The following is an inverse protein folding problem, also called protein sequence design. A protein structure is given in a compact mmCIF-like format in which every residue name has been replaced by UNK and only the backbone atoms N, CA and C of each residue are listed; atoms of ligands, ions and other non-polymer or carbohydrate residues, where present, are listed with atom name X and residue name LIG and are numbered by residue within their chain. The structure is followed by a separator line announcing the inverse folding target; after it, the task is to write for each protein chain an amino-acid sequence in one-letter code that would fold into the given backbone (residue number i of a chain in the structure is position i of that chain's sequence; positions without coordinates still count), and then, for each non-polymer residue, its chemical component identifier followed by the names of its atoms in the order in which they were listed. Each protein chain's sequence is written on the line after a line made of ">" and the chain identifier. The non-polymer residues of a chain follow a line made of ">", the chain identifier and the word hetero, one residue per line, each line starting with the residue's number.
data_IF_157069533968
#
_entry.id   IF_157069533968
#
_cell.length_a   1.000
_cell.length_b   1.000
_cell.length_c   1.000
_cell.angle_alpha   90.00
_cell.angle_beta   90.00
_cell.angle_gamma   90.00
#
_symmetry.space_group_name_H-M   'P 1'
#
loop_
_entity.id
_entity.type
_entity.pdbx_description
1 polymer ?
#
# COMPACT_ATOMS: atom_id res chain seq x y z
N UNK A 1 -3.99 30.16 -28.28
CA UNK A 1 -3.42 30.59 -27.42
C UNK A 1 -4.73 30.43 -25.79
N UNK A 2 -4.91 28.96 -26.17
CA UNK A 2 -6.06 28.49 -24.85
C UNK A 2 -5.88 28.81 -23.25
N UNK A 3 -6.92 29.73 -22.81
CA UNK A 3 -6.00 29.85 -20.93
C UNK A 3 -7.28 28.94 -20.44
N UNK A 4 -6.69 27.91 -19.58
CA UNK A 4 -7.51 26.96 -18.41
C UNK A 4 -7.80 27.52 -17.48
N UNK A 5 -8.60 28.41 -17.39
CA UNK A 5 -9.48 28.56 -15.75
C UNK A 5 -9.23 27.44 -14.86
N UNK A 6 -8.70 27.90 -13.59
CA UNK A 6 -8.50 26.79 -12.52
C UNK A 6 -9.81 27.86 -11.40
N UNK A 7 -10.90 27.38 -11.34
CA UNK A 7 -12.49 27.52 -10.83
C UNK A 7 -11.75 27.02 -9.43
N UNK A 8 -11.04 27.22 -8.19
CA UNK A 8 -11.18 26.72 -7.34
C UNK A 8 -12.61 27.16 -6.14
N UNK A 9 -13.47 26.41 -6.40
CA UNK A 9 -14.55 26.62 -5.13
C UNK A 9 -13.86 26.13 -3.52
N UNK A 10 -13.71 27.59 -2.87
CA UNK A 10 -13.56 27.79 -1.82
C UNK A 10 -14.45 27.55 -0.98
N UNK A 11 -15.42 26.73 -0.26
CA UNK A 11 -16.39 26.49 0.76
C UNK A 11 -15.99 26.25 2.47
N UNK A 12 -16.21 27.63 3.03
CA UNK A 12 -15.56 28.28 4.20
C UNK A 12 -15.98 27.18 5.36
N UNK A 13 -15.28 27.91 6.22
CA UNK A 13 -15.15 26.41 7.44
C UNK A 13 -16.60 26.86 8.27
N UNK A 14 -16.87 25.88 9.08
CA UNK A 14 -17.85 26.07 10.32
C UNK A 14 -16.97 24.97 11.20
N UNK A 15 -16.37 25.85 12.19
CA UNK A 15 -16.20 25.04 13.20
C UNK A 15 -16.84 24.45 14.03
N UNK A 16 -16.32 23.16 14.21
CA UNK A 16 -16.87 22.52 15.79
C UNK A 16 -15.80 22.15 16.57
N UNK A 17 -16.10 21.59 17.86
CA UNK A 17 -15.46 21.53 18.68
C UNK A 17 -14.49 19.95 18.87
N UNK A 18 -13.70 20.22 19.26
CA UNK A 18 -12.56 19.19 19.66
C UNK A 18 -12.67 18.20 20.83
N UNK A 19 -13.33 17.27 20.31
CA UNK A 19 -13.76 15.75 20.94
C UNK A 19 -12.00 15.00 20.98
N UNK A 20 -11.49 14.89 22.23
CA UNK A 20 -10.47 14.19 22.71
C UNK A 20 -10.68 12.68 22.61
N UNK A 21 -11.31 12.14 21.45
CA UNK A 21 -12.05 10.46 21.79
C UNK A 21 -10.89 10.10 21.48
N UNK A 22 -10.27 9.14 22.77
CA UNK A 22 -9.01 8.03 23.23
C UNK A 22 -9.84 6.85 21.51
N UNK A 23 -9.49 7.52 20.63
CA UNK A 23 -9.88 6.37 19.19
C UNK A 23 -8.81 5.70 19.54
N UNK A 24 -8.86 4.24 20.06
CA UNK A 24 -7.49 2.88 19.42
C UNK A 24 -7.81 2.82 17.80
N UNK A 25 -6.77 3.05 17.42
CA UNK A 25 -6.52 3.17 15.93
C UNK A 25 -7.16 1.52 15.59
N UNK A 26 -8.55 1.97 14.44
CA UNK A 26 -9.49 0.72 14.27
C UNK A 26 -10.30 0.94 13.12
N UNK A 27 -10.36 -0.06 12.24
CA UNK A 27 -10.78 0.04 11.05
C UNK A 27 -12.62 0.04 11.61
N UNK A 28 -13.69 0.88 11.25
CA UNK A 28 -14.90 0.25 11.34
C UNK A 28 -15.28 -0.61 10.37
N UNK A 29 -16.00 -1.42 11.29
CA UNK A 29 -16.10 -2.56 10.53
C UNK A 29 -17.44 -2.45 9.00
N UNK A 30 -18.19 -1.30 8.98
CA UNK A 30 -19.35 -1.28 8.81
C UNK A 30 -18.55 0.11 7.36
N UNK A 31 -17.08 -0.02 6.92
CA UNK A 31 -17.83 1.33 5.85
C UNK A 31 -18.50 1.16 4.80
N UNK A 32 -19.72 1.52 5.04
CA UNK A 32 -20.13 1.54 3.31
C UNK A 32 -19.33 1.75 2.07
N UNK A 33 -19.53 1.15 1.14
CA UNK A 33 -18.89 1.46 -0.13
C UNK A 33 -18.92 2.77 -0.93
N UNK A 34 -18.10 3.51 -0.89
CA UNK A 34 -17.85 4.84 -1.64
C UNK A 34 -18.70 4.46 -2.76
N UNK A 35 -18.15 3.01 -4.08
CA UNK A 35 -18.73 2.86 -4.55
C UNK A 35 -19.99 2.20 -4.79
N UNK A 36 -21.01 3.32 -5.02
CA UNK A 36 -22.80 2.96 -5.15
C UNK A 36 -23.14 2.64 -6.23
N UNK A 37 -22.23 2.34 -7.74
CA UNK A 37 -22.44 2.28 -9.20
C UNK A 37 -22.28 0.85 -9.14
N UNK A 38 -23.36 -0.38 -9.29
CA UNK A 38 -23.39 -1.18 -9.67
C UNK A 38 -22.40 -2.15 -11.06
N UNK A 39 -22.64 -0.86 -12.18
CA UNK A 39 -21.47 -1.02 -13.24
C UNK A 39 -19.93 -0.59 -12.93
N UNK A 40 -19.56 0.08 -11.82
CA UNK A 40 -18.36 0.09 -11.35
C UNK A 40 -17.34 -0.76 -12.05
N UNK A 41 -15.96 -0.67 -12.64
CA UNK A 41 -15.16 -1.47 -13.55
C UNK A 41 -13.81 -1.19 -13.29
N UNK A 42 -12.80 -1.93 -13.05
CA UNK A 42 -11.18 -1.47 -13.28
C UNK A 42 -10.87 -1.10 -14.47
N UNK A 43 -11.82 -1.47 -15.89
CA UNK A 43 -11.00 -1.55 -17.06
C UNK A 43 -10.97 -2.71 -17.41
N UNK A 44 -10.06 -2.96 -18.41
CA UNK A 44 -9.04 -4.05 -19.17
C UNK A 44 -7.78 -4.13 -18.90
N UNK A 45 -7.23 -3.12 -18.16
CA UNK A 45 -5.75 -2.69 -18.10
C UNK A 45 -5.16 -2.39 -16.62
N UNK A 46 -5.67 -3.06 -15.37
CA UNK A 46 -5.18 -3.23 -14.45
C UNK A 46 -4.24 -4.02 -13.77
N UNK A 47 -3.63 -3.65 -12.59
CA UNK A 47 -2.71 -4.46 -11.74
C UNK A 47 -3.22 -4.43 -10.53
N UNK A 48 -2.77 -5.48 -9.69
CA UNK A 48 -3.09 -5.49 -8.47
C UNK A 48 -1.71 -5.23 -7.44
N UNK A 49 -1.33 -4.06 -7.15
CA UNK A 49 -0.37 -4.22 -6.15
C UNK A 49 -0.47 -4.69 -4.57
N UNK A 50 0.12 -5.48 -4.46
CA UNK A 50 0.13 -6.13 -3.29
C UNK A 50 1.10 -5.54 -2.38
N UNK A 51 1.00 -4.43 -1.61
CA UNK A 51 1.96 -3.95 -0.55
C UNK A 51 2.30 -4.52 0.22
N UNK A 52 4.05 -4.86 0.56
CA UNK A 52 4.56 -5.48 1.83
C UNK A 52 3.49 -6.48 2.64
N UNK A 53 3.44 -7.34 1.88
CA UNK A 53 2.32 -8.33 2.66
C UNK A 53 3.44 -9.19 3.13
N UNK A 54 4.41 -9.30 4.34
CA UNK A 54 5.33 -10.29 4.84
C UNK A 54 5.48 -10.32 5.64
N UNK A 55 5.99 -11.27 6.03
CA UNK A 55 6.04 -12.49 7.32
C UNK A 55 6.30 -11.08 8.17
N UNK A 56 7.23 -10.54 8.66
CA UNK A 56 7.95 -9.84 9.61
C UNK A 56 6.80 -7.91 9.85
N UNK A 57 5.88 -8.24 8.91
CA UNK A 57 4.93 -7.00 9.03
C UNK A 57 3.25 -7.95 9.40
N UNK A 58 3.00 -9.12 8.88
CA UNK A 58 1.89 -9.50 9.05
C UNK A 58 2.00 -10.49 10.76
N UNK A 59 3.27 -10.84 11.19
CA UNK A 59 3.27 -11.00 12.98
C UNK A 59 2.78 -10.21 13.40
N UNK A 60 2.72 -9.03 13.52
CA UNK A 60 2.19 -7.80 14.36
C UNK A 60 0.88 -7.89 14.49
N UNK A 61 0.01 -8.62 13.38
CA UNK A 61 -1.71 -8.19 13.37
C UNK A 61 -2.20 -10.12 13.71
N UNK A 62 -1.43 -10.60 13.39
CA UNK A 62 -1.85 -12.53 13.03
C UNK A 62 -2.49 -12.55 15.08
N UNK A 63 -2.09 -12.08 15.50
CA UNK A 63 -2.17 -12.46 16.96
C UNK A 63 -3.75 -12.17 17.44
N UNK A 64 -4.30 -11.60 16.94
CA UNK A 64 -5.79 -10.74 16.93
C UNK A 64 -6.53 -11.43 15.72
N UNK A 65 -7.92 -11.34 16.32
CA UNK A 65 -8.97 -11.87 15.58
C UNK A 65 -9.55 -11.01 14.34
N UNK A 66 -9.06 -9.83 15.01
CA UNK A 66 -9.20 -8.80 13.35
C UNK A 66 -8.39 -8.59 12.83
N UNK A 67 -6.84 -8.65 13.10
CA UNK A 67 -5.51 -9.36 12.21
C UNK A 67 -5.84 -11.04 11.33
N UNK A 68 -6.40 -11.35 12.27
CA UNK A 68 -6.60 -12.44 11.30
C UNK A 68 -7.78 -12.60 10.23
N UNK A 69 -9.20 -11.78 10.45
CA UNK A 69 -10.44 -11.56 9.59
C UNK A 69 -9.34 -10.58 8.64
N UNK A 70 -8.34 -9.84 8.55
CA UNK A 70 -7.94 -8.94 7.80
C UNK A 70 -6.83 -9.81 6.97
N UNK A 71 -6.44 -10.79 7.38
CA UNK A 71 -5.37 -12.06 6.52
C UNK A 71 -6.44 -12.64 5.92
N UNK A 72 -7.56 -13.38 6.29
CA UNK A 72 -8.69 -14.10 5.48
C UNK A 72 -9.22 -13.40 4.37
N UNK A 73 -9.39 -12.00 4.57
CA UNK A 73 -10.03 -11.34 3.53
C UNK A 73 -8.80 -10.97 2.25
N UNK A 74 -7.62 -10.41 2.67
CA UNK A 74 -6.74 -10.41 1.92
C UNK A 74 -6.35 -11.54 0.71
N UNK A 75 -6.23 -12.47 1.43
CA UNK A 75 -6.00 -13.66 1.05
C UNK A 75 -6.95 -14.12 0.06
N UNK A 76 -8.70 -14.11 0.40
CA UNK A 76 -9.66 -13.86 -0.47
C UNK A 76 -9.57 -13.06 -1.49
N UNK A 77 -9.17 -11.78 -1.38
CA UNK A 77 -9.01 -11.04 -2.53
C UNK A 77 -8.34 -11.66 -3.85
N UNK A 78 -7.02 -11.91 -3.02
CA UNK A 78 -5.58 -12.30 -4.08
C UNK A 78 -6.25 -13.81 -5.02
N UNK A 79 -6.81 -14.63 -4.28
CA UNK A 79 -7.22 -15.88 -4.68
C UNK A 79 -8.09 -15.42 -5.99
N UNK A 80 -9.78 -14.39 -5.41
CA UNK A 80 -10.14 -14.13 -6.33
C UNK A 80 -9.75 -13.36 -7.38
N UNK A 81 -9.10 -12.85 -7.23
CA UNK A 81 -8.01 -12.08 -8.49
C UNK A 81 -7.51 -13.08 -9.62
N UNK A 82 -6.83 -14.06 -8.79
CA UNK A 82 -5.87 -15.37 -9.39
C UNK A 82 -7.11 -16.06 -10.58
N UNK A 83 -8.66 -16.02 -9.60
CA UNK A 83 -9.45 -16.92 -10.25
C UNK A 83 -9.87 -16.47 -11.71
N UNK A 84 -9.50 -14.84 -12.18
CA UNK A 84 -9.90 -14.43 -13.53
C UNK A 84 -9.42 -15.12 -14.51
N UNK A 85 -10.17 -14.78 -15.47
CA UNK A 85 -9.89 -15.25 -16.94
C UNK A 85 -9.07 -14.71 -18.15
N UNK A 86 -8.32 -14.07 -18.57
CA UNK A 86 -7.10 -14.14 -17.65
C UNK A 86 -7.03 -13.54 -16.24
N UNK A 87 -5.82 -14.33 -15.47
CA UNK A 87 -5.75 -13.04 -14.15
C UNK A 87 -5.25 -12.21 -14.75
N UNK A 88 -5.45 -10.43 -14.21
CA UNK A 88 -4.74 -9.61 -14.02
C UNK A 88 -3.24 -9.81 -13.53
N UNK A 89 -2.63 -8.66 -13.86
CA UNK A 89 -1.07 -8.73 -13.38
C UNK A 89 -1.26 -8.26 -11.91
N UNK A 90 -0.74 -9.04 -11.04
CA UNK A 90 -0.47 -9.15 -9.55
C UNK A 90 0.72 -8.88 -9.41
N UNK A 91 1.36 -7.81 -8.75
CA UNK A 91 2.83 -6.97 -8.58
C UNK A 91 2.92 -7.50 -6.66
N UNK A 92 3.67 -8.06 -6.19
CA UNK A 92 4.09 -7.93 -4.66
C UNK A 92 5.20 -7.52 -4.08
N UNK A 93 5.19 -6.47 -3.40
CA UNK A 93 6.23 -5.34 -2.66
C UNK A 93 6.83 -5.82 -1.58
N UNK A 94 8.07 -6.22 -1.28
CA UNK A 94 8.84 -6.52 -0.12
C UNK A 94 9.46 -5.66 0.25
N UNK A 95 9.81 -5.20 1.29
CA UNK A 95 10.41 -4.70 2.29
C UNK A 95 12.11 -5.39 3.05
N UNK A 96 12.78 -4.93 2.04
CA UNK A 96 14.62 -5.64 2.62
C UNK A 96 15.42 -4.86 2.49
N UNK A 97 16.26 -5.39 3.18
CA UNK A 97 17.73 -4.47 3.46
C UNK A 97 19.07 -5.15 2.59
N UNK A 98 19.54 -3.95 1.60
CA UNK A 98 20.44 -4.52 0.87
C UNK A 98 21.67 -5.64 1.36
N UNK A 99 22.24 -5.06 2.91
CA UNK A 99 22.68 -5.71 3.79
C UNK A 99 22.61 -5.31 5.12
N UNK A 100 23.05 -5.95 6.01
CA UNK A 100 23.17 -5.60 7.70
C UNK A 100 23.16 -4.13 7.99
N UNK A 101 24.55 -3.25 7.15
CA UNK A 101 24.63 -1.88 7.36
C UNK A 101 23.33 -0.83 6.78
N UNK A 102 22.48 -1.59 5.91
CA UNK A 102 21.12 -0.95 5.83
C UNK A 102 21.44 0.60 5.12
N UNK A 103 22.27 0.48 4.00
CA UNK A 103 22.60 2.00 3.57
C UNK A 103 21.28 2.75 3.34
N UNK A 104 20.23 2.41 2.90
CA UNK A 104 18.55 2.60 2.32
C UNK A 104 18.31 3.56 3.38
N UNK A 105 18.29 2.97 4.88
CA UNK A 105 17.91 3.92 5.97
C UNK A 105 18.17 5.05 5.78
N UNK A 106 19.48 5.16 6.07
CA UNK A 106 19.75 6.80 5.90
C UNK A 106 18.85 7.40 7.51
N UNK A 107 18.85 8.82 7.56
CA UNK A 107 18.00 9.50 8.65
C UNK A 107 16.56 9.84 8.27
N UNK A 108 15.84 8.92 7.15
CA UNK A 108 14.77 9.23 7.01
C UNK A 108 13.50 8.67 7.83
N UNK A 109 12.16 9.15 7.79
CA UNK A 109 10.93 8.93 8.84
C UNK A 109 10.72 7.38 8.49
N UNK A 110 11.90 6.62 7.15
CA UNK A 110 11.23 5.34 7.07
C UNK A 110 12.19 4.38 7.78
N UNK A 111 13.53 5.02 8.81
CA UNK A 111 14.17 3.74 9.53
C UNK A 111 13.20 3.80 10.15
N UNK A 112 12.02 4.64 11.09
CA UNK A 112 11.52 4.19 12.37
C UNK A 112 10.52 3.39 11.98
N UNK A 113 9.70 3.37 10.78
CA UNK A 113 8.52 2.52 10.43
C UNK A 113 9.15 0.79 10.23
N UNK A 114 10.41 0.87 9.78
CA UNK A 114 10.94 -0.68 9.62
C UNK A 114 11.90 -1.11 10.59
N UNK A 115 11.95 0.16 11.87
CA UNK A 115 12.55 -0.29 12.65
C UNK A 115 12.01 -2.08 13.64
N UNK A 116 11.24 -2.49 13.21
CA UNK A 116 10.44 -3.72 14.01
C UNK A 116 10.83 -5.07 12.88
N UNK A 117 11.81 -4.91 11.72
CA UNK A 117 12.15 -5.49 10.28
C UNK A 117 13.53 -5.51 10.95
N UNK A 118 14.25 -5.25 11.65
CA UNK A 118 15.47 -5.41 12.18
C UNK A 118 16.34 -5.14 10.75
N UNK A 119 17.16 -6.50 10.95
CA UNK A 119 17.87 -6.63 9.43
C UNK A 119 17.84 -7.87 8.44
N UNK A 120 16.22 -7.45 8.16
CA UNK A 120 15.74 -8.72 6.80
C UNK A 120 16.76 -8.08 5.88
N UNK A 121 17.03 -8.94 5.44
CA UNK A 121 17.54 -8.78 4.12
C UNK A 121 17.09 -9.79 2.91
N UNK A 122 17.23 -10.19 2.12
CA UNK A 122 16.22 -10.38 1.13
C UNK A 122 15.86 -12.05 1.05
N UNK A 123 16.80 -12.64 1.65
CA UNK A 123 16.46 -14.43 1.87
C UNK A 123 15.90 -14.34 3.41
N UNK A 124 15.81 -13.05 4.42
CA UNK A 124 14.93 -13.18 5.42
C UNK A 124 13.99 -13.37 5.31
N UNK A 125 13.17 -14.71 6.58
CA UNK A 125 12.03 -14.90 6.59
C UNK A 125 10.86 -13.54 6.73
N UNK A 126 11.63 -12.76 7.67
CA UNK A 126 10.64 -11.92 7.73
C UNK A 126 10.63 -10.85 6.82
N UNK A 127 11.39 -10.90 5.67
CA UNK A 127 10.82 -10.39 4.52
C UNK A 127 10.58 -11.37 3.70
N UNK A 128 9.90 -12.66 3.32
CA UNK A 128 9.31 -12.98 2.44
C UNK A 128 7.52 -12.93 2.64
N UNK A 129 7.17 -13.08 1.48
CA UNK A 129 5.88 -12.40 1.60
C UNK A 129 4.85 -13.77 2.60
N UNK A 130 3.95 -13.06 3.72
CA UNK A 130 3.44 -14.04 4.39
C UNK A 130 2.80 -15.40 3.65
N UNK A 131 2.67 -16.28 4.51
CA UNK A 131 2.29 -17.82 3.68
C UNK A 131 0.97 -17.81 3.23
N UNK A 132 0.44 -17.07 3.58
CA UNK A 132 -1.39 -17.08 3.56
C UNK A 132 -1.77 -16.53 2.25
N UNK A 133 -0.56 -15.80 1.51
CA UNK A 133 -1.21 -14.65 0.63
C UNK A 133 -0.18 -15.86 -0.53
N UNK A 134 -0.83 -16.50 -1.35
CA UNK A 134 -0.46 -16.98 -2.92
C UNK A 134 -0.25 -16.10 -3.37
N UNK A 135 1.07 -16.26 -4.57
CA UNK A 135 1.71 -15.50 -5.67
C UNK A 135 1.51 -17.22 -6.65
N UNK A 136 1.12 -16.74 -7.64
CA UNK A 136 1.13 -17.89 -8.79
C UNK A 136 2.50 -17.83 -9.51
N UNK A 137 3.00 -19.02 -9.16
CA UNK A 137 4.48 -19.48 -10.24
C UNK A 137 4.87 -18.84 -11.21
N UNK A 138 6.19 -18.22 -11.76
CA UNK A 138 6.17 -17.56 -13.03
C UNK A 138 4.97 -16.71 -13.90
N UNK A 139 4.20 -16.35 -12.88
CA UNK A 139 3.40 -15.21 -13.65
C UNK A 139 3.35 -13.94 -12.69
N UNK A 140 3.12 -13.86 -11.58
CA UNK A 140 3.42 -13.29 -10.58
C UNK A 140 4.94 -12.19 -10.30
N UNK A 141 4.44 -10.67 -10.36
CA UNK A 141 6.03 -10.60 -10.30
C UNK A 141 6.18 -9.52 -8.15
N UNK A 142 7.46 -10.66 -7.98
CA UNK A 142 7.68 -9.99 -6.80
C UNK A 142 8.84 -9.03 -6.53
N UNK A 143 8.21 -8.01 -6.03
CA UNK A 143 9.22 -6.58 -6.53
C UNK A 143 10.20 -6.17 -4.79
N UNK A 144 11.21 -6.10 -4.78
CA UNK A 144 11.88 -5.78 -3.88
C UNK A 144 11.97 -4.22 -3.89
N UNK A 145 11.84 -3.86 -2.68
CA UNK A 145 11.81 -2.15 -2.33
C UNK A 145 12.21 -1.78 -1.39
N UNK A 146 13.25 -0.30 -1.43
CA UNK A 146 13.99 0.03 -0.01
C UNK A 146 13.35 0.95 0.33
N UNK A 147 12.27 2.08 0.20
CA UNK A 147 11.12 3.16 0.94
C UNK A 147 9.69 2.64 0.44
N UNK A 148 8.59 3.75 1.26
CA UNK A 148 7.57 3.30 0.98
C UNK A 148 7.32 3.15 -0.05
N UNK A 149 7.38 4.34 -0.96
CA UNK A 149 6.89 4.43 -2.58
C UNK A 149 7.32 2.85 -3.21
N UNK A 150 6.53 2.04 -3.21
CA UNK A 150 6.39 1.10 -4.17
C UNK A 150 7.33 0.58 -5.18
N UNK A 151 7.62 1.48 -6.16
CA UNK A 151 8.62 1.52 -6.98
C UNK A 151 10.49 2.13 -6.75
N UNK A 152 10.45 2.09 -5.27
CA UNK A 152 11.52 2.82 -4.39
C UNK A 152 12.48 1.75 -5.00
N UNK A 153 13.70 2.31 -5.95
CA UNK A 153 14.75 1.04 -6.14
C UNK A 153 14.26 0.31 -7.06
N UNK A 154 13.47 -0.61 -7.96
CA UNK A 154 12.87 -1.34 -8.43
C UNK A 154 12.05 -1.36 -10.21
N UNK A 155 12.16 -2.40 -10.95
CA UNK A 155 10.77 -2.07 -11.85
C UNK A 155 9.91 -1.65 -12.04
N UNK A 156 9.12 -1.32 -11.27
CA UNK A 156 7.53 -1.32 -11.26
C UNK A 156 7.40 -0.41 -12.22
N UNK A 157 7.36 0.80 -12.54
CA UNK A 157 6.72 1.77 -13.74
C UNK A 157 7.54 1.19 -14.71
N UNK A 158 8.42 0.23 -15.28
CA UNK A 158 8.75 0.03 -16.14
C UNK A 158 7.97 -1.54 -16.33
N UNK A 159 7.47 -1.84 -15.88
CA UNK A 159 6.55 -3.01 -15.98
C UNK A 159 4.84 -2.52 -16.25
N UNK A 160 4.72 -1.60 -15.47
CA UNK A 160 3.08 -0.96 -15.45
C UNK A 160 3.47 -0.33 -16.78
N UNK A 161 4.71 0.80 -17.54
CA UNK A 161 4.26 1.76 -18.84
C UNK A 161 3.80 0.28 -19.52
N UNK A 162 4.92 -0.91 -19.25
CA UNK A 162 4.93 -1.63 -20.63
C UNK A 162 4.34 -2.77 -21.05
N UNK A 163 3.32 -3.22 -20.06
CA UNK A 163 2.49 -3.46 -20.10
C UNK A 163 0.86 -3.04 -20.18
N UNK A 164 1.43 -1.75 -20.19
CA UNK A 164 0.10 -0.49 -20.42
C UNK A 164 -1.23 -0.31 -19.60
N UNK A 165 -0.59 -0.45 -18.07
CA UNK A 165 -1.38 -0.62 -17.09
C UNK A 165 -2.27 1.12 -16.45
N UNK A 166 -3.16 0.84 -17.12
CA UNK A 166 -3.79 2.50 -16.67
C UNK A 166 -4.31 2.76 -15.18
N UNK A 167 -5.02 1.70 -14.11
CA UNK A 167 -5.62 0.72 -12.86
C UNK A 167 -4.60 0.40 -12.35
N UNK A 168 -4.39 1.10 -11.25
CA UNK A 168 -3.65 0.14 -10.04
C UNK A 168 -4.42 0.05 -8.80
N UNK A 169 -4.70 -1.00 -8.65
CA UNK A 169 -5.48 -1.60 -7.44
C UNK A 169 -4.47 -1.90 -6.14
N UNK A 170 -4.71 -0.40 -4.72
CA UNK A 170 -3.67 -0.99 -3.92
C UNK A 170 -4.03 -2.06 -3.05
N UNK A 171 -3.78 -2.85 -2.64
CA UNK A 171 -4.10 -3.77 -1.35
C UNK A 171 -2.83 -4.34 -0.69
N UNK A 172 -2.71 -3.29 0.82
CA UNK A 172 -1.90 -4.06 1.77
C UNK A 172 -2.18 -3.38 3.22
N UNK A 173 -0.95 -3.61 4.07
CA UNK A 173 -1.18 -2.85 5.35
C UNK A 173 -0.75 -1.61 4.77
N UNK A 174 -1.31 -0.43 5.16
CA UNK A 174 -1.11 0.63 5.23
C UNK A 174 -0.16 0.63 6.65
N UNK A 175 1.31 0.88 6.26
CA UNK A 175 1.99 0.85 7.25
C UNK A 175 2.01 2.36 8.23
N UNK A 176 1.12 1.64 9.59
CA UNK A 176 0.57 2.29 10.39
C UNK A 176 1.39 4.32 10.96
N UNK A 177 0.86 5.04 9.98
CA UNK A 177 0.32 6.04 11.19
C UNK A 177 -1.31 6.14 11.11
N UNK A 178 -1.81 7.47 12.49
CA UNK A 178 -2.60 7.47 12.86
C UNK A 178 -3.81 8.08 11.96
N UNK A 179 -4.91 7.51 12.11
CA UNK A 179 -6.50 7.35 10.99
C UNK A 179 -6.85 8.93 10.26
N UNK A 180 -5.87 9.91 10.33
CA UNK A 180 -5.81 11.48 9.45
C UNK A 180 -5.02 11.33 8.03
N UNK A 181 -4.01 10.76 7.81
CA UNK A 181 -3.11 9.99 6.46
C UNK A 181 -3.44 8.97 5.36
N UNK A 182 -4.48 8.23 5.82
CA UNK A 182 -4.75 7.28 4.86
C UNK A 182 -4.76 7.40 3.04
N UNK A 183 -5.79 8.74 2.63
CA UNK A 183 -5.36 9.48 1.94
C UNK A 183 -4.35 10.76 1.35
N UNK A 184 -3.50 10.64 2.25
CA UNK A 184 -2.23 10.94 2.04
C UNK A 184 -0.75 10.17 1.42
N UNK A 185 -1.15 8.59 1.71
CA UNK A 185 -0.30 7.57 1.73
C UNK A 185 -0.33 7.44 0.56
N UNK A 186 -1.84 7.15 0.12
CA UNK A 186 -1.72 6.76 -1.58
C UNK A 186 -1.10 7.05 -2.65
N UNK A 187 -1.15 8.73 -2.22
CA UNK A 187 -0.23 10.07 -3.01
C UNK A 187 1.30 9.84 -2.98
N UNK A 188 1.74 9.19 -1.26
CA UNK A 188 3.22 8.93 -1.52
C UNK A 188 3.99 7.82 -1.63
N UNK A 189 2.81 6.91 -2.02
CA UNK A 189 2.86 5.55 -2.42
C UNK A 189 3.09 5.29 -3.87
N UNK A 190 2.25 5.95 -4.63
CA UNK A 190 1.94 6.17 -5.66
C UNK A 190 3.21 7.04 -6.40
N UNK A 191 3.14 8.26 -6.37
CA UNK A 191 3.57 9.35 -7.09
C UNK A 191 5.10 9.93 -6.41
N UNK A 192 5.85 9.22 -5.12
CA UNK A 192 7.03 9.33 -4.90
C UNK A 192 7.13 11.11 -4.73
N UNK A 193 5.89 11.87 -4.41
CA UNK A 193 5.83 13.32 -4.40
C UNK A 193 5.91 13.63 -3.13
N UNK A 194 7.18 14.07 -2.32
CA UNK A 194 6.73 15.01 -0.91
C UNK A 194 5.87 15.86 -0.59
N UNK A 195 4.39 15.58 -0.53
CA UNK A 195 3.63 16.61 -0.05
C UNK A 195 4.02 17.20 1.02
N UNK A 196 3.93 18.57 0.74
CA UNK A 196 4.22 19.87 1.60
C UNK A 196 5.70 19.72 2.70
N UNK A 197 6.54 19.98 2.33
CA UNK A 197 7.66 20.43 3.07
C UNK A 197 6.70 21.47 4.32
N UNK A 198 6.75 20.99 5.34
CA UNK A 198 6.46 21.81 6.82
C UNK A 198 7.88 22.45 6.75
N UNK A 199 7.89 23.66 6.23
CA UNK A 199 8.50 24.98 7.21
C UNK A 199 7.53 25.12 8.45
N UNK A 200 8.19 24.70 9.40
CA UNK A 200 8.75 24.97 10.57
C UNK A 200 9.45 24.18 12.04
#
# INVERSE_FOLDING_TARGET
>A
MFKYSLACLALLATGCLSTTTTSRPGYSRNITSTVTDPSFSFGKHYAVLNLDLIDGLVANVNTTRSGQLWIDNVANWIDAVHKQDPPPLSIFTRIFFSNTYRPELGNAPFASAVTSLGNATASSPDSQIYSAFKTLDNYDVVLQKARYYAGAGNQLEEILSSQKIDTVILVGDAMRRSGSQVNRFADQYVTGSPGSVLRE
#
